data_IF_681897375883
#
_entry.id   IF_681897375883
#
_cell.length_a   1.000
_cell.length_b   1.000
_cell.length_c   1.000
_cell.angle_alpha   90.00
_cell.angle_beta   90.00
_cell.angle_gamma   90.00
#
_symmetry.space_group_name_H-M   'P 1'
#
loop_
_entity.id
_entity.type
_entity.pdbx_description
1 polymer ?
#
# COMPACT_ATOMS: atom_id res chain seq x y z
N UNK A 1 4.24 34.48 50.41
CA UNK A 1 4.79 33.24 49.42
C UNK A 1 6.72 32.93 50.20
N UNK A 2 6.30 31.24 50.29
CA UNK A 2 7.81 30.80 50.58
C UNK A 2 9.09 30.19 49.73
N UNK A 3 10.03 30.62 50.34
CA UNK A 3 11.24 30.34 49.24
C UNK A 3 11.06 29.09 48.33
N UNK A 4 10.40 27.95 49.54
CA UNK A 4 10.09 26.48 49.16
C UNK A 4 9.14 26.31 47.80
N UNK A 5 8.26 27.63 47.32
CA UNK A 5 7.44 27.67 46.61
C UNK A 5 8.07 28.22 45.27
N UNK A 6 9.47 29.00 45.28
CA UNK A 6 10.01 29.15 44.90
C UNK A 6 10.72 28.26 44.02
N UNK A 7 11.52 27.51 44.39
CA UNK A 7 12.15 26.31 44.23
C UNK A 7 11.32 25.31 43.15
N UNK A 8 9.83 25.16 43.79
CA UNK A 8 9.17 24.09 43.35
C UNK A 8 8.81 24.82 42.03
N UNK A 9 8.14 26.04 41.35
CA UNK A 9 7.95 26.49 40.59
C UNK A 9 9.42 26.62 39.08
N UNK A 10 10.77 26.59 39.84
CA UNK A 10 12.19 26.35 38.99
C UNK A 10 12.09 25.21 38.62
N UNK A 11 11.99 24.09 39.72
CA UNK A 11 11.96 22.35 38.99
C UNK A 11 10.98 21.98 38.53
N UNK A 12 9.59 23.07 38.31
CA UNK A 12 8.51 22.62 37.21
C UNK A 12 8.82 23.45 36.02
N UNK A 13 9.48 24.72 35.89
CA UNK A 13 10.34 25.00 34.60
C UNK A 13 11.14 24.56 34.17
N UNK A 14 12.35 23.99 34.92
CA UNK A 14 13.10 23.05 34.48
C UNK A 14 12.64 21.62 33.66
N UNK A 15 11.27 20.79 34.09
CA UNK A 15 10.63 19.44 33.72
C UNK A 15 10.25 20.09 32.42
N UNK A 16 9.34 21.70 32.40
CA UNK A 16 9.01 21.80 31.33
C UNK A 16 9.51 22.05 29.98
N UNK A 17 11.10 22.44 30.07
CA UNK A 17 11.80 22.49 28.86
C UNK A 17 12.09 21.05 28.64
N UNK A 18 12.66 20.21 29.29
CA UNK A 18 12.68 18.92 29.31
C UNK A 18 11.72 18.37 28.13
N UNK A 19 10.33 18.63 28.86
CA UNK A 19 9.12 18.19 27.63
C UNK A 19 9.07 19.03 26.51
N UNK A 20 9.38 20.21 26.38
CA UNK A 20 9.53 20.85 25.07
C UNK A 20 10.28 20.32 24.25
N UNK A 21 11.78 19.84 24.54
CA UNK A 21 12.29 19.15 24.04
C UNK A 21 12.05 18.12 23.50
N UNK A 22 11.88 17.41 24.11
CA UNK A 22 10.96 15.48 23.65
C UNK A 22 10.22 15.99 22.75
N UNK A 23 9.11 16.78 23.08
CA UNK A 23 8.07 16.73 21.80
C UNK A 23 8.64 17.36 20.44
N UNK A 24 9.59 18.32 20.42
CA UNK A 24 10.41 18.88 18.89
C UNK A 24 10.80 17.23 18.62
N UNK A 25 11.20 16.63 19.11
CA UNK A 25 12.21 15.08 18.56
C UNK A 25 11.27 14.18 18.50
N UNK A 26 9.52 13.89 18.97
CA UNK A 26 8.82 13.52 18.39
C UNK A 26 7.87 13.95 17.32
N UNK A 27 7.53 15.44 17.21
CA UNK A 27 7.34 15.86 16.28
C UNK A 27 7.99 15.60 14.70
N UNK A 28 9.81 15.57 15.26
CA UNK A 28 10.26 15.12 13.60
C UNK A 28 10.12 14.04 13.45
N UNK A 29 9.93 13.25 14.07
CA UNK A 29 10.11 11.57 14.16
C UNK A 29 8.85 11.03 13.44
N UNK A 30 7.88 11.68 13.76
CA UNK A 30 6.50 11.61 13.21
C UNK A 30 6.74 12.13 11.96
N UNK A 31 7.18 13.71 11.88
CA UNK A 31 7.53 14.08 10.38
C UNK A 31 7.97 13.01 9.27
N UNK A 32 8.86 12.39 9.72
CA UNK A 32 9.97 10.93 9.25
C UNK A 32 9.02 9.83 8.77
N UNK A 33 8.13 9.18 9.78
CA UNK A 33 7.31 8.48 9.58
C UNK A 33 6.53 8.30 8.40
N UNK A 34 5.67 9.80 8.55
CA UNK A 34 4.57 10.18 7.49
C UNK A 34 5.10 9.97 6.54
N UNK A 35 6.08 11.01 6.03
CA UNK A 35 6.94 10.83 4.81
C UNK A 35 7.37 9.12 4.38
N UNK A 36 7.55 8.44 4.96
CA UNK A 36 7.75 6.93 4.68
C UNK A 36 6.52 6.45 4.43
N UNK A 37 5.56 6.74 5.20
CA UNK A 37 4.24 5.90 4.60
C UNK A 37 4.05 6.19 3.65
N UNK A 38 3.94 7.51 3.16
CA UNK A 38 3.40 8.17 1.89
C UNK A 38 4.18 7.86 0.64
N UNK A 39 5.39 7.44 1.17
CA UNK A 39 6.53 7.11 -0.15
C UNK A 39 6.23 5.06 -0.68
N UNK A 40 5.98 4.72 0.46
CA UNK A 40 5.10 3.05 0.32
C UNK A 40 4.12 3.76 -0.05
N UNK A 41 3.33 4.07 0.13
CA UNK A 41 1.88 4.16 -0.42
C UNK A 41 2.03 4.10 -1.99
N UNK A 42 2.69 5.47 -2.43
CA UNK A 42 3.09 5.39 -4.01
C UNK A 42 3.49 3.82 -4.72
N UNK A 43 4.11 3.52 -3.89
CA UNK A 43 4.46 2.24 -4.52
C UNK A 43 3.72 1.28 -4.58
N UNK A 44 2.96 1.42 -3.81
CA UNK A 44 1.95 -0.02 -3.60
C UNK A 44 0.80 0.56 -4.91
N UNK A 45 0.75 1.79 -5.12
CA UNK A 45 -0.05 2.24 -6.39
C UNK A 45 0.59 1.96 -7.32
N UNK A 46 1.84 2.05 -7.68
CA UNK A 46 2.67 1.70 -9.21
C UNK A 46 2.50 0.24 -8.88
N UNK A 47 2.86 -0.45 -7.71
CA UNK A 47 2.72 -2.55 -8.06
C UNK A 47 1.04 -2.77 -8.39
N UNK A 48 0.18 -1.96 -7.63
CA UNK A 48 -0.85 -2.45 -8.79
C UNK A 48 -1.36 -2.68 -10.00
N UNK A 49 -1.30 -1.09 -10.33
CA UNK A 49 -1.08 -0.94 -12.07
C UNK A 49 -0.18 -1.75 -12.69
N UNK A 50 0.93 -1.93 -11.84
CA UNK A 50 1.91 -2.97 -13.11
C UNK A 50 1.46 -4.71 -13.01
N UNK A 51 0.40 -4.66 -11.73
CA UNK A 51 -0.50 -6.14 -11.51
C UNK A 51 -1.26 -6.23 -12.82
N UNK A 52 -1.95 -4.86 -13.08
CA UNK A 52 -3.47 -4.80 -13.21
C UNK A 52 -3.57 -4.88 -14.93
N UNK A 53 -1.64 -4.35 -15.38
CA UNK A 53 -1.37 -5.04 -16.47
C UNK A 53 -0.74 -6.54 -16.48
N UNK A 54 -0.11 -7.19 -15.98
CA UNK A 54 0.21 -8.40 -16.16
C UNK A 54 -1.06 -9.34 -16.21
N UNK A 55 -2.41 -8.95 -15.07
CA UNK A 55 -2.99 -9.65 -15.03
C UNK A 55 -4.19 -9.74 -16.38
N UNK A 56 -4.37 -8.28 -17.19
CA UNK A 56 -4.87 -8.41 -18.29
C UNK A 56 -4.30 -9.03 -19.35
N UNK A 57 -2.90 -9.18 -19.46
CA UNK A 57 -2.17 -9.69 -20.50
C UNK A 57 -2.49 -11.29 -19.84
N UNK A 58 -2.20 -11.80 -18.92
CA UNK A 58 -3.09 -13.11 -18.69
C UNK A 58 -4.27 -13.41 -18.67
N UNK A 59 -5.09 -12.47 -18.84
CA UNK A 59 -6.66 -12.77 -19.16
C UNK A 59 -6.80 -13.03 -20.75
N UNK A 60 -5.91 -11.90 -21.38
CA UNK A 60 -5.94 -11.86 -22.82
C UNK A 60 -5.52 -13.02 -23.32
N UNK A 61 -4.48 -13.37 -23.25
CA UNK A 61 -3.51 -14.58 -23.83
C UNK A 61 -5.01 -15.87 -23.62
N UNK A 62 -5.18 -16.15 -22.24
CA UNK A 62 -5.75 -17.32 -21.70
C UNK A 62 -7.26 -17.52 -22.50
N UNK A 63 -7.78 -16.42 -23.33
CA UNK A 63 -9.33 -16.22 -23.80
C UNK A 63 -9.12 -16.28 -25.69
N UNK A 64 -7.68 -15.88 -25.94
CA UNK A 64 -6.85 -16.46 -27.25
C UNK A 64 -6.77 -17.68 -27.47
N UNK A 65 -6.14 -18.82 -26.24
CA UNK A 65 -6.00 -20.25 -26.06
C UNK A 65 -7.10 -20.71 -25.75
N UNK A 66 -8.42 -20.36 -25.82
CA UNK A 66 -9.37 -21.03 -25.66
C UNK A 66 -10.31 -20.93 -26.72
N UNK A 67 -9.88 -19.60 -28.01
CA UNK A 67 -10.26 -19.95 -29.68
C UNK A 67 -9.54 -20.83 -30.02
N UNK A 68 -7.91 -21.27 -29.55
CA UNK A 68 -7.28 -21.97 -30.53
C UNK A 68 -7.88 -23.05 -30.01
N UNK A 69 -8.09 -23.97 -29.03
CA UNK A 69 -8.98 -24.62 -28.64
C UNK A 69 -9.73 -25.02 -29.06
N UNK A 70 -10.75 -24.15 -29.72
CA UNK A 70 -11.84 -23.65 -30.70
C UNK A 70 -11.73 -24.62 -31.81
N UNK A 71 -10.73 -24.30 -32.64
CA UNK A 71 -9.89 -23.97 -33.89
C UNK A 71 -9.85 -25.62 -33.99
N UNK A 72 -8.64 -26.43 -32.80
CA UNK A 72 -8.14 -27.39 -32.89
C UNK A 72 -9.18 -28.44 -33.06
N UNK A 73 -10.15 -28.51 -32.16
CA UNK A 73 -11.53 -29.12 -31.75
C UNK A 73 -12.31 -29.41 -33.19
N UNK A 74 -12.25 -28.30 -34.15
CA UNK A 74 -13.08 -28.13 -35.36
C UNK A 74 -12.20 -28.58 -36.56
N UNK A 75 -10.97 -28.65 -36.03
CA UNK A 75 -9.90 -29.84 -37.14
C UNK A 75 -10.08 -31.49 -37.39
N UNK A 76 -9.62 -31.17 -35.82
CA UNK A 76 -8.96 -32.28 -35.54
C UNK A 76 -10.13 -33.50 -34.92
N UNK A 77 -11.41 -32.82 -34.63
CA UNK A 77 -12.69 -33.81 -33.88
C UNK A 77 -12.39 -34.30 -32.85
N UNK A 78 -11.62 -33.32 -31.88
CA UNK A 78 -10.86 -34.11 -30.64
C UNK A 78 -12.17 -32.48 -29.49
N UNK A 79 -12.11 -33.58 -27.96
CA UNK A 79 -12.62 -33.20 -27.01
C UNK A 79 -11.41 -31.68 -26.56
N UNK A 80 -12.47 -30.64 -26.09
CA UNK A 80 -11.74 -29.31 -25.30
C UNK A 80 -11.12 -29.58 -24.42
N UNK A 81 -10.20 -28.93 -24.18
CA UNK A 81 -8.99 -29.56 -23.36
C UNK A 81 -8.97 -27.60 -22.32
N UNK A 82 -9.22 -26.74 -22.88
CA UNK A 82 -9.12 -25.41 -21.95
C UNK A 82 -10.39 -24.70 -21.45
N UNK A 83 -9.86 -24.59 -20.21
CA UNK A 83 -11.11 -23.88 -19.50
C UNK A 83 -10.79 -22.26 -19.28
N UNK A 84 -11.48 -21.31 -19.77
CA UNK A 84 -11.01 -19.93 -19.54
C UNK A 84 -11.29 -20.00 -18.31
N UNK A 85 -10.51 -19.55 -17.01
CA UNK A 85 -10.16 -19.06 -15.85
C UNK A 85 -9.51 -17.63 -15.78
N UNK A 86 -10.46 -16.50 -15.50
CA UNK A 86 -10.51 -15.16 -15.64
C UNK A 86 -9.61 -14.91 -14.24
N UNK A 87 -8.19 -14.17 -13.94
CA UNK A 87 -8.05 -13.32 -12.70
C UNK A 87 -8.23 -12.35 -12.35
N UNK A 88 -9.06 -12.14 -11.04
CA UNK A 88 -9.24 -10.44 -10.95
C UNK A 88 -8.18 -9.92 -11.05
N UNK A 89 -8.47 -8.38 -10.89
CA UNK A 89 -7.78 -7.31 -10.94
C UNK A 89 -7.75 -7.17 -9.72
N UNK A 90 -6.02 -6.31 -9.35
CA UNK A 90 -6.04 -5.65 -7.89
C UNK A 90 -7.75 -4.51 -8.45
N UNK A 91 -8.22 -4.58 -7.10
CA UNK A 91 -9.57 -3.22 -6.85
C UNK A 91 -8.62 -1.80 -6.70
N UNK A 92 -8.09 -1.53 -7.35
CA UNK A 92 -8.29 0.03 -6.81
C UNK A 92 -9.17 0.55 -5.68
N UNK A 93 -8.47 0.26 -4.37
CA UNK A 93 -9.00 1.31 -3.35
C UNK A 93 -9.89 1.80 -3.32
N UNK A 94 -11.56 1.90 -3.77
CA UNK A 94 -12.62 2.43 -3.61
C UNK A 94 -12.38 3.46 -2.17
N UNK A 95 -11.72 4.85 -2.68
CA UNK A 95 -11.41 5.69 -2.18
C UNK A 95 -13.28 6.46 -2.00
N UNK A 96 -14.05 6.16 -1.33
CA UNK A 96 -15.22 7.04 -0.74
C UNK A 96 -14.82 7.90 1.15
#
# INVERSE_FOLDING_TARGET
>A
TSFMAYLQTVIQGLRSLEIEENVREIQKRVGELHRHINTHEEYMQKLGKSLGTTVNHFNAVHKELGKIDKDVVRIADSERVVEPAALDQPRKGDDD
#
